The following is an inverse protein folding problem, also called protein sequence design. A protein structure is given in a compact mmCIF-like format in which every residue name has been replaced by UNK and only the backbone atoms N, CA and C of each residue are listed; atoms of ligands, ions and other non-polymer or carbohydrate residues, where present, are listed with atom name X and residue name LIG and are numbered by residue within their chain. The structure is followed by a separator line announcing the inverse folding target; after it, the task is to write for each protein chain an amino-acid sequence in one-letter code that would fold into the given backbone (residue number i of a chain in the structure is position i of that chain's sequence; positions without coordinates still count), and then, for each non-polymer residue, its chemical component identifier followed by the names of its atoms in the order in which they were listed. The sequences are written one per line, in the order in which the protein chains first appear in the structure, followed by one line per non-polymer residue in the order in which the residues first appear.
data_IF_327020197186
#
_entry.id   IF_327020197186
#
_cell.length_a   1.000
_cell.length_b   1.000
_cell.length_c   1.000
_cell.angle_alpha   90.00
_cell.angle_beta   90.00
_cell.angle_gamma   90.00
#
_symmetry.space_group_name_H-M   'P 1'
#
loop_
_entity.id
_entity.type
_entity.pdbx_description
1 polymer ?
#
# COMPACT_ATOMS: atom_id res chain seq x y z
N UNK A 1 20.56 15.02 -15.60
CA UNK A 1 19.36 14.45 -15.28
C UNK A 1 18.71 15.31 -13.59
N UNK A 2 19.62 15.38 -13.15
CA UNK A 2 18.97 16.25 -11.78
C UNK A 2 18.23 17.84 -12.17
N UNK A 3 18.61 18.78 -13.44
CA UNK A 3 18.02 19.88 -13.52
C UNK A 3 16.94 19.83 -13.78
N UNK A 4 16.58 18.58 -14.65
CA UNK A 4 15.21 18.60 -15.34
C UNK A 4 14.32 18.19 -14.21
N UNK A 5 14.38 16.87 -13.35
CA UNK A 5 13.55 16.88 -12.13
C UNK A 5 13.34 17.94 -11.53
N UNK A 6 14.37 18.81 -11.08
CA UNK A 6 14.26 20.22 -10.04
C UNK A 6 13.25 21.08 -10.96
N UNK A 7 13.55 20.82 -12.53
CA UNK A 7 12.43 22.14 -12.68
C UNK A 7 11.15 21.66 -12.76
N UNK A 8 10.74 20.47 -12.91
CA UNK A 8 9.32 19.48 -12.71
C UNK A 8 8.59 19.53 -11.97
N UNK A 9 9.53 19.34 -10.76
CA UNK A 9 8.73 19.17 -9.31
C UNK A 9 8.64 21.04 -8.84
N UNK A 10 9.71 21.50 -8.82
CA UNK A 10 9.40 23.08 -8.75
C UNK A 10 8.39 23.99 -9.69
N UNK A 11 7.85 23.52 -10.87
CA UNK A 11 6.83 23.56 -11.37
C UNK A 11 5.60 23.48 -11.39
N UNK A 12 5.39 23.11 -9.83
CA UNK A 12 4.02 22.58 -9.54
C UNK A 12 2.96 21.78 -9.92
N UNK A 13 3.44 21.51 -11.41
CA UNK A 13 2.59 21.11 -12.17
C UNK A 13 2.86 18.94 -11.72
N UNK A 14 3.76 18.67 -11.48
CA UNK A 14 3.94 17.41 -11.00
C UNK A 14 4.08 17.51 -9.42
N UNK A 15 2.96 17.00 -8.84
CA UNK A 15 2.66 16.52 -7.22
C UNK A 15 2.63 15.21 -6.75
N UNK A 16 3.44 14.43 -5.74
CA UNK A 16 3.12 13.11 -5.79
C UNK A 16 1.24 13.38 -4.79
N UNK A 17 0.77 12.69 -4.74
CA UNK A 17 -0.54 12.56 -4.55
C UNK A 17 -0.46 12.17 -2.75
N UNK A 18 -1.78 12.76 -2.65
CA UNK A 18 -1.31 12.90 -1.38
C UNK A 18 -2.41 12.74 -0.39
N UNK A 19 -2.52 13.26 0.70
CA UNK A 19 -4.24 13.44 1.88
C UNK A 19 -5.00 13.90 1.03
N UNK A 20 -5.01 15.24 0.28
CA UNK A 20 -5.79 15.79 -0.32
C UNK A 20 -6.77 15.40 -1.18
N UNK A 21 -6.26 13.99 -2.04
CA UNK A 21 -6.83 13.08 -3.03
C UNK A 21 -8.01 12.27 -2.45
N UNK A 22 -7.41 11.81 -1.56
CA UNK A 22 -8.06 11.15 -0.84
C UNK A 22 -9.27 12.07 0.30
N UNK A 23 -9.16 13.28 0.54
CA UNK A 23 -10.40 13.39 1.21
C UNK A 23 -11.22 14.33 0.03
N UNK A 24 -11.00 14.30 -1.25
CA UNK A 24 -11.95 14.96 -2.10
C UNK A 24 -12.95 13.60 -2.57
N UNK A 25 -12.92 12.54 -2.25
CA UNK A 25 -13.54 11.06 -2.61
C UNK A 25 -14.96 11.37 -1.64
N UNK A 26 -15.77 11.16 -2.54
CA UNK A 26 -17.08 11.34 -1.85
C UNK A 26 -18.46 9.84 -2.45
N UNK A 27 -17.73 9.50 -3.46
CA UNK A 27 -18.79 8.95 -3.82
C UNK A 27 -18.58 7.28 -3.53
N UNK A 28 -19.32 6.65 -2.73
CA UNK A 28 -19.47 5.53 -1.92
C UNK A 28 -19.35 4.11 -2.69
N UNK A 29 -19.48 4.42 -3.59
CA UNK A 29 -19.19 3.43 -4.67
C UNK A 29 -17.19 3.12 -5.06
N UNK A 30 -16.77 4.01 -5.11
CA UNK A 30 -14.99 4.10 -4.88
C UNK A 30 -14.83 2.98 -4.15
N UNK A 31 -13.67 2.55 -4.39
CA UNK A 31 -13.49 0.99 -4.01
C UNK A 31 -11.37 0.99 -3.81
N UNK A 32 -11.06 1.63 -2.72
CA UNK A 32 -9.51 2.10 -2.70
C UNK A 32 -8.71 0.46 -2.28
N UNK A 33 -7.75 0.23 -3.26
CA UNK A 33 -6.81 -0.31 -2.57
C UNK A 33 -5.55 -0.17 -1.59
N UNK A 34 -4.95 -0.26 -1.37
CA UNK A 34 -3.63 -0.26 -0.28
C UNK A 34 -2.52 -1.55 -0.58
N UNK A 35 -1.15 -1.29 -0.69
CA UNK A 35 -0.59 -1.96 -0.89
C UNK A 35 0.67 -1.07 -0.42
N UNK A 36 2.04 -2.09 -0.24
CA UNK A 36 3.02 -2.26 -0.01
C UNK A 36 4.16 -2.20 -0.42
N UNK A 37 4.90 -1.66 -1.70
CA UNK A 37 5.71 -2.36 -2.30
C UNK A 37 7.60 -2.05 -1.72
N UNK A 38 8.62 -2.79 -2.37
CA UNK A 38 9.81 -3.09 -1.24
C UNK A 38 10.52 -2.75 -2.68
N UNK A 39 11.21 -1.76 -2.59
CA UNK A 39 12.77 -1.17 -3.60
C UNK A 39 13.95 -1.92 -2.68
N UNK A 40 14.87 -2.62 -3.25
CA UNK A 40 16.11 -2.47 -3.06
C UNK A 40 17.09 -1.34 -3.44
N UNK A 41 17.68 -0.86 -2.03
CA UNK A 41 18.55 0.71 -1.90
C UNK A 41 20.24 0.30 -1.84
N UNK A 42 21.04 0.77 -2.13
CA UNK A 42 22.21 1.03 -1.71
C UNK A 42 22.01 0.66 -0.23
N UNK A 43 23.49 0.22 0.47
CA UNK A 43 23.25 0.06 1.80
C UNK A 43 23.95 1.11 2.25
N UNK A 44 22.72 1.73 3.33
CA UNK A 44 22.73 2.98 3.93
C UNK A 44 24.06 2.99 4.76
N UNK A 45 25.01 4.40 4.83
CA UNK A 45 26.06 4.65 5.54
C UNK A 45 25.58 4.68 7.24
N UNK A 46 24.48 4.90 7.48
CA UNK A 46 23.77 4.99 8.91
C UNK A 46 22.65 4.65 9.13
N UNK A 47 21.83 3.97 10.22
CA UNK A 47 20.71 3.92 10.29
C UNK A 47 20.06 2.15 10.02
N UNK A 48 21.58 1.61 9.36
CA UNK A 48 20.99 0.26 8.37
C UNK A 48 20.27 -0.61 8.80
N UNK A 49 20.16 -1.25 10.01
CA UNK A 49 19.34 -1.86 10.42
C UNK A 49 17.62 -1.90 10.52
N UNK A 50 17.30 -0.31 10.50
CA UNK A 50 16.24 0.38 10.21
C UNK A 50 15.63 0.13 8.52
N UNK A 51 16.80 0.07 7.91
CA UNK A 51 16.29 -0.32 6.13
C UNK A 51 16.36 -1.81 5.76
N UNK A 52 16.83 -2.82 6.28
CA UNK A 52 17.17 -4.19 6.47
C UNK A 52 15.65 -4.72 6.62
N UNK A 53 15.17 -5.55 5.53
CA UNK A 53 13.83 -6.23 5.16
C UNK A 53 14.62 -7.82 5.44
N UNK A 54 13.77 -8.05 6.72
CA UNK A 54 13.56 -9.47 6.86
C UNK A 54 13.38 -10.74 5.82
N UNK A 55 12.42 -10.02 5.04
CA UNK A 55 11.08 -11.01 4.04
C UNK A 55 12.19 -10.83 2.81
N UNK A 56 12.92 -9.66 2.48
CA UNK A 56 14.22 -9.69 1.05
C UNK A 56 15.19 -10.05 1.38
N UNK A 57 15.57 -10.22 2.88
CA UNK A 57 17.43 -10.46 3.24
C UNK A 57 18.52 -9.11 2.39
N UNK A 58 17.46 -7.96 2.63
CA UNK A 58 18.40 -6.81 1.95
C UNK A 58 18.02 -5.39 2.19
N UNK A 59 18.63 -4.41 1.96
CA UNK A 59 18.01 -2.84 2.67
C UNK A 59 17.11 -2.70 1.74
N UNK A 60 15.77 -2.12 2.05
CA UNK A 60 14.54 -1.61 1.09
C UNK A 60 14.09 -0.16 1.58
N UNK A 61 13.50 0.31 0.62
CA UNK A 61 12.75 0.98 1.09
C UNK A 61 11.42 0.68 0.74
N UNK A 62 10.12 0.71 1.86
CA UNK A 62 8.79 0.65 1.72
C UNK A 62 8.52 1.93 1.18
N UNK A 63 7.62 1.29 0.15
CA UNK A 63 6.16 2.05 -0.27
C UNK A 63 5.00 2.20 -0.16
N UNK A 64 4.09 2.30 0.13
CA UNK A 64 3.06 2.32 0.33
C UNK A 64 2.17 3.14 -0.34
N UNK A 65 1.34 2.55 -1.19
CA UNK A 65 0.29 3.31 -2.25
C UNK A 65 -0.76 2.87 -2.11
N UNK A 66 -2.08 3.35 -2.18
CA UNK A 66 -3.21 3.84 -2.17
C UNK A 66 -3.77 4.23 -3.34
N UNK A 67 -4.32 3.48 -4.15
CA UNK A 67 -5.13 3.03 -5.57
C UNK A 67 -6.20 2.81 -5.42
N UNK A 68 -7.39 4.09 -5.98
CA UNK A 68 -8.11 3.85 -6.75
C UNK A 68 -8.51 2.75 -7.68
N UNK A 69 -9.58 1.91 -7.39
CA UNK A 69 -9.69 0.63 -8.10
C UNK A 69 -9.96 0.79 -9.65
N UNK A 70 -10.86 1.10 -9.80
CA UNK A 70 -12.15 1.94 -10.82
C UNK A 70 -10.57 2.54 -11.84
N UNK A 71 -10.28 4.02 -11.55
CA UNK A 71 -9.84 4.77 -12.17
C UNK A 71 -8.04 4.31 -11.95
N UNK A 72 -7.66 3.55 -11.48
CA UNK A 72 -6.02 3.24 -11.39
C UNK A 72 -5.20 3.97 -11.24
N UNK A 73 -6.02 4.94 -10.53
CA UNK A 73 -5.04 6.59 -9.95
C UNK A 73 -4.56 6.17 -8.64
N UNK A 74 -3.55 6.44 -8.31
CA UNK A 74 -2.58 7.03 -7.28
C UNK A 74 -2.98 7.91 -6.58
N UNK A 75 -3.94 7.74 -5.12
CA UNK A 75 -4.73 8.35 -4.58
C UNK A 75 -3.38 8.51 -3.43
N UNK A 76 -2.91 8.20 -3.26
CA UNK A 76 -1.56 8.82 -2.08
C UNK A 76 -0.29 7.52 -2.16
N UNK A 77 0.66 8.11 -1.54
CA UNK A 77 1.23 7.36 -1.51
C UNK A 77 2.50 7.94 0.21
N UNK A 78 2.96 7.45 0.49
CA UNK A 78 3.85 7.37 1.97
C UNK A 78 5.18 6.62 2.00
N UNK A 79 6.43 6.74 1.92
CA UNK A 79 7.70 6.17 2.13
C UNK A 79 7.47 5.77 3.48
N UNK A 80 8.33 4.20 3.97
CA UNK A 80 8.48 4.23 5.15
C UNK A 80 10.52 3.43 4.55
N UNK A 81 10.85 2.86 5.84
CA UNK A 81 12.15 2.08 6.38
C UNK A 81 11.99 0.59 5.74
N UNK A 82 12.55 -0.04 5.01
CA UNK A 82 12.05 -1.66 4.75
C UNK A 82 11.62 -2.33 6.41
N UNK A 83 12.63 -2.47 7.23
CA UNK A 83 12.41 -3.26 8.59
C UNK A 83 10.62 -2.98 8.87
N UNK A 84 9.92 -1.84 8.28
CA UNK A 84 8.81 -1.34 9.38
C UNK A 84 7.17 -2.29 8.96
N UNK A 85 6.70 -3.17 9.58
CA UNK A 85 5.72 -3.15 9.35
C UNK A 85 4.86 -2.83 8.71
N UNK A 86 3.92 -3.30 7.07
CA UNK A 86 3.20 -2.68 6.66
C UNK A 86 1.37 -1.99 7.46
N UNK A 87 1.86 -2.80 7.98
CA UNK A 87 0.16 -1.65 9.06
C UNK A 87 0.75 -0.56 9.71
N UNK A 88 1.69 -0.82 10.88
CA UNK A 88 2.60 -0.21 11.66
C UNK A 88 3.09 1.02 10.54
N UNK A 89 3.56 0.91 9.39
CA UNK A 89 3.17 2.07 8.55
C UNK A 89 2.20 2.70 7.98
N UNK A 90 1.57 2.40 7.63
CA UNK A 90 0.26 3.08 7.90
C UNK A 90 -0.10 3.39 8.65
N UNK A 91 -0.39 2.93 10.23
CA UNK A 91 -0.39 3.92 11.31
C UNK A 91 -0.06 5.09 11.41
N UNK A 92 1.77 5.11 10.92
CA UNK A 92 2.76 5.71 10.80
C UNK A 92 2.45 7.59 10.09
N UNK A 93 1.89 6.59 8.75
CA UNK A 93 1.53 7.87 7.78
C UNK A 93 0.57 8.41 8.17
N UNK A 94 -0.33 8.64 9.02
CA UNK A 94 -1.75 8.94 9.29
C UNK A 94 -2.70 9.26 8.44
N UNK A 95 -2.47 8.51 7.30
CA UNK A 95 -3.77 8.90 6.30
C UNK A 95 -5.08 8.66 7.20
N UNK A 96 -5.77 9.34 6.64
CA UNK A 96 -7.34 9.28 6.87
C UNK A 96 -7.93 9.14 5.30
N UNK A 97 -8.28 7.63 5.15
CA UNK A 97 -9.61 7.64 4.36
C UNK A 97 -10.71 7.63 5.31
N UNK A 98 -11.87 8.46 3.90
CA UNK A 98 -13.26 8.69 4.13
C UNK A 98 -13.98 7.64 4.40
N UNK A 99 -14.82 7.12 5.59
CA UNK A 99 -15.52 6.06 6.45
C UNK A 99 -16.46 5.36 5.38
N UNK A 100 -17.24 6.20 4.69
CA UNK A 100 -17.93 5.57 3.64
C UNK A 100 -17.22 4.83 2.19
N UNK A 101 -16.03 5.14 2.17
CA UNK A 101 -15.20 4.75 0.83
C UNK A 101 -14.38 3.02 1.77
N UNK A 102 -14.35 2.30 0.46
CA UNK A 102 -14.36 0.91 0.84
C UNK A 102 -12.79 0.61 1.02
N UNK A 103 -12.16 0.01 1.54
CA UNK A 103 -10.76 -0.29 1.55
C UNK A 103 -9.89 -2.04 1.34
N UNK A 104 -9.67 -1.93 0.31
CA UNK A 104 -8.94 -3.40 0.40
C UNK A 104 -7.76 -3.46 0.51
N UNK A 105 -7.12 -4.59 1.23
CA UNK A 105 -6.02 -4.82 2.02
C UNK A 105 -5.45 -5.78 2.42
N UNK A 106 -4.08 -5.94 2.08
CA UNK A 106 -3.70 -7.38 2.10
C UNK A 106 -3.35 -8.18 3.44
N UNK A 107 -2.80 -9.45 3.54
CA UNK A 107 -2.85 -9.50 5.22
C UNK A 107 -1.69 -9.33 5.97
N UNK A 108 -0.65 -8.55 5.48
CA UNK A 108 -0.39 -6.97 6.07
C UNK A 108 -0.78 -6.09 7.46
N UNK A 109 -2.02 -6.32 6.67
CA UNK A 109 -3.01 -5.19 7.25
C UNK A 109 -4.26 -5.42 8.31
N UNK A 110 -3.63 -6.76 9.22
CA UNK A 110 -4.57 -7.59 9.93
C UNK A 110 -4.88 -6.29 11.36
N UNK A 111 -5.93 -5.75 11.23
CA UNK A 111 -6.58 -4.96 12.48
C UNK A 111 -7.02 -3.76 12.18
N UNK A 112 -6.81 -3.16 10.60
CA UNK A 112 -6.73 -2.12 10.04
C UNK A 112 -8.41 -1.88 10.16
N UNK A 113 -9.63 -2.94 10.21
CA UNK A 113 -10.93 -2.79 10.65
C UNK A 113 -11.06 -1.67 11.86
N UNK A 114 -9.99 -1.59 13.02
CA UNK A 114 -10.35 -0.96 14.01
C UNK A 114 -10.20 0.04 13.36
N UNK A 115 -9.41 0.57 12.62
CA UNK A 115 -9.11 1.92 12.04
C UNK A 115 -10.34 2.61 10.97
N UNK A 116 -10.48 1.95 10.34
CA UNK A 116 -11.30 1.97 9.16
C UNK A 116 -12.15 0.54 8.90
N UNK A 117 -13.51 0.72 9.75
CA UNK A 117 -14.57 -0.21 9.74
C UNK A 117 -14.69 -0.44 8.32
N UNK A 118 -14.79 0.06 7.37
CA UNK A 118 -15.73 -0.41 6.01
C UNK A 118 -13.92 -0.94 5.30
N UNK A 119 -13.48 -1.65 5.63
CA UNK A 119 -12.37 -2.33 5.33
C UNK A 119 -12.25 -4.02 5.45
N UNK A 120 -11.52 -4.23 3.73
CA UNK A 120 -11.43 -5.79 3.94
C UNK A 120 -10.32 -6.37 3.81
N UNK A 121 -9.68 -7.55 4.58
CA UNK A 121 -8.36 -8.34 4.42
C UNK A 121 -8.69 -9.79 4.41
N UNK A 122 -7.98 -10.33 3.36
CA UNK A 122 -7.87 -11.85 3.56
C UNK A 122 -7.80 -12.56 4.63
N UNK A 123 -8.89 -13.51 5.58
CA UNK A 123 -9.07 -13.96 6.66
C UNK A 123 -7.52 -14.89 6.73
N UNK A 124 -6.86 -14.41 7.91
CA UNK A 124 -5.92 -15.17 8.32
C UNK A 124 -6.26 -16.88 8.95
N UNK A 125 -5.01 -17.75 8.40
CA UNK A 125 -5.45 -19.18 9.21
C UNK A 125 -4.86 -19.30 10.44
N UNK A 126 -5.99 -19.68 11.03
CA UNK A 126 -5.54 -19.79 12.34
C UNK A 126 -4.65 -20.76 12.88
N UNK A 127 -4.05 -20.26 13.89
CA UNK A 127 -2.98 -21.13 14.64
C UNK A 127 -3.43 -22.77 14.88
N UNK A 128 -2.66 -23.42 14.57
CA UNK A 128 -3.00 -24.79 14.37
C UNK A 128 -4.22 -25.56 13.30
N UNK A 129 -4.88 -24.60 13.17
CA UNK A 129 -5.66 -24.88 12.26
C UNK A 129 -6.22 -24.77 10.89
N UNK A 130 -7.21 -25.07 10.02
CA UNK A 130 -7.28 -24.89 8.32
C UNK A 130 -8.12 -23.82 8.16
N UNK A 131 -8.44 -22.71 7.23
CA UNK A 131 -9.49 -21.96 6.36
C UNK A 131 -10.46 -23.48 6.09
N UNK A 132 -11.45 -23.17 6.07
CA UNK A 132 -12.86 -23.40 5.38
C UNK A 132 -12.80 -23.11 3.55
N UNK A 133 -13.86 -23.77 3.05
CA UNK A 133 -13.34 -23.43 1.87
C UNK A 133 -14.51 -22.40 1.32
N UNK A 134 -15.30 -22.00 2.00
CA UNK A 134 -15.77 -20.39 1.90
C UNK A 134 -14.39 -19.36 1.93
N UNK A 135 -13.94 -19.73 3.32
CA UNK A 135 -13.01 -18.63 3.46
C UNK A 135 -11.72 -18.70 2.99
N UNK A 136 -11.04 -19.58 2.15
CA UNK A 136 -10.16 -20.11 1.16
C UNK A 136 -11.03 -19.30 -0.26
N UNK A 137 -12.38 -19.17 -0.46
CA UNK A 137 -13.23 -18.69 -1.86
C UNK A 137 -13.49 -17.11 -1.83
N UNK A 138 -13.21 -16.59 -0.67
CA UNK A 138 -13.47 -15.67 0.06
C UNK A 138 -12.10 -14.54 0.04
N UNK A 139 -10.79 -15.38 0.19
CA UNK A 139 -9.67 -14.89 0.30
C UNK A 139 -9.06 -14.89 -1.49
N UNK A 140 -9.55 -15.77 -2.46
CA UNK A 140 -9.34 -16.09 -3.72
C UNK A 140 -10.33 -14.67 -4.26
N UNK A 141 -11.21 -14.71 -4.16
CA UNK A 141 -11.81 -13.22 -5.06
C UNK A 141 -11.40 -11.74 -4.34
N UNK A 142 -10.61 -11.50 -3.30
CA UNK A 142 -10.16 -10.68 -2.50
C UNK A 142 -8.84 -10.17 -3.01
N UNK A 143 -8.10 -11.57 -3.70
CA UNK A 143 -6.39 -11.20 -3.96
C UNK A 143 -7.06 -11.12 -5.75
N UNK A 144 -8.15 -12.00 -6.72
CA UNK A 144 -8.31 -11.55 -7.89
C UNK A 144 -7.94 -10.11 -8.49
N UNK A 145 -9.13 -9.36 -7.29
CA UNK A 145 -9.51 -8.02 -7.42
C UNK A 145 -8.19 -7.22 -6.76
N UNK A 146 -7.17 -8.02 -6.27
CA UNK A 146 -5.81 -6.50 -6.01
C UNK A 146 -4.74 -6.93 -7.14
N UNK A 147 -4.67 -8.05 -7.67
CA UNK A 147 -3.66 -8.56 -8.63
C UNK A 147 -4.44 -8.01 -9.41
N UNK A 148 -5.52 -7.77 -10.20
CA UNK A 148 -6.00 -6.56 -10.95
C UNK A 148 -5.53 -5.57 -10.92
N UNK A 149 -4.91 -4.53 -9.70
CA UNK A 149 -4.09 -3.10 -9.74
C UNK A 149 -2.72 -3.64 -9.70
N UNK A 150 -2.51 -4.75 -9.58
CA UNK A 150 -0.56 -4.61 -9.43
C UNK A 150 0.03 -5.11 -11.31
N UNK A 151 -1.02 -5.74 -11.97
CA UNK A 151 -0.43 -6.41 -13.76
C UNK A 151 -0.01 -4.72 -13.88
N UNK A 152 -0.76 -4.04 -14.03
CA UNK A 152 -1.44 -2.90 -14.85
C UNK A 152 0.32 -1.45 -13.84
N UNK A 153 0.87 -2.22 -13.47
CA UNK A 153 2.57 -1.87 -12.61
C UNK A 153 3.09 -2.82 -12.81
N UNK A 154 4.00 -2.65 -14.09
CA UNK A 154 5.17 -3.75 -14.59
C UNK A 154 6.01 -3.08 -13.52
N UNK A 155 6.73 -4.43 -12.75
CA UNK A 155 7.80 -4.20 -11.97
C UNK A 155 9.01 -4.11 -12.89
N UNK A 156 9.60 -3.25 -12.61
CA UNK A 156 10.78 -2.53 -13.14
C UNK A 156 12.22 -4.03 -13.58
N UNK A 157 11.52 -4.81 -14.07
CA UNK A 157 12.90 -5.69 -14.48
C UNK A 157 13.57 -5.25 -15.36
N UNK A 158 14.93 -5.33 -14.58
CA UNK A 158 15.84 -4.35 -15.80
C UNK A 158 16.78 -4.65 -14.87
#
# INVERSE_FOLDING_TARGET
MHKVENLLIKSGKFALPGQKELRKLSDPETVLVIDVMESPIERPSKGQKGFYSGKQKDHTLKTQVIIDLETRKIMCLRHGKGRIHDFKLFKKSKVKIPKNIKLLADKGYQGILKIHEFSETPIKKPKGGKLTDEQKKYNRGLNQIRVAVEINYPSSEG
#
